data_IF_952980837105
#
_entry.id   IF_952980837105
#
_cell.length_a   1.000
_cell.length_b   1.000
_cell.length_c   1.000
_cell.angle_alpha   90.00
_cell.angle_beta   90.00
_cell.angle_gamma   90.00
#
_symmetry.space_group_name_H-M   'P 1'
#
loop_
_entity.id
_entity.type
_entity.pdbx_description
1 polymer ?
#
# COMPACT_ATOMS: atom_id res chain seq x y z
N UNK A 1 -3.68 12.48 14.20
CA UNK A 1 -5.24 12.31 12.98
C UNK A 1 -4.71 13.63 11.85
N UNK A 2 -4.63 13.36 10.55
CA UNK A 2 -4.43 13.98 9.76
C UNK A 2 -5.79 14.23 8.64
N UNK A 3 -6.10 15.50 8.28
CA UNK A 3 -7.71 15.79 7.36
C UNK A 3 -6.56 15.88 5.92
N UNK A 4 -5.29 15.26 5.53
CA UNK A 4 -4.94 15.38 4.55
C UNK A 4 -5.93 14.55 3.40
N UNK A 5 -6.62 14.88 2.03
CA UNK A 5 -7.14 13.88 0.79
C UNK A 5 -5.99 14.41 -0.45
N UNK A 6 -5.04 14.85 -0.14
CA UNK A 6 -4.50 14.94 -1.79
C UNK A 6 -3.01 14.99 -1.12
N UNK A 7 -2.04 15.12 -2.05
CA UNK A 7 -0.97 15.08 -1.97
C UNK A 7 -0.27 15.13 -3.57
N UNK A 8 1.61 15.39 -3.62
CA UNK A 8 2.23 15.57 -4.69
C UNK A 8 3.05 14.19 -4.65
N UNK A 9 2.65 13.65 -5.71
CA UNK A 9 2.79 12.51 -6.41
C UNK A 9 4.62 12.36 -6.70
N UNK A 10 5.68 12.03 -6.27
CA UNK A 10 6.83 12.48 -6.31
C UNK A 10 7.38 12.08 -7.59
N UNK A 11 6.81 10.93 -8.44
CA UNK A 11 7.40 10.64 -9.95
C UNK A 11 7.17 11.48 -10.85
N UNK A 12 5.60 11.97 -10.78
CA UNK A 12 4.76 12.62 -11.78
C UNK A 12 4.55 14.17 -11.58
N UNK A 13 4.89 14.09 -10.66
CA UNK A 13 4.53 16.04 -9.96
C UNK A 13 3.64 16.82 -9.70
N UNK A 14 2.86 15.61 -9.92
CA UNK A 14 0.74 15.70 -9.66
C UNK A 14 0.41 16.02 -8.88
N UNK A 15 -0.24 17.07 -8.08
CA UNK A 15 -0.84 17.16 -6.81
C UNK A 15 -2.32 15.85 -7.26
N UNK A 16 -2.50 14.41 -6.22
CA UNK A 16 -3.49 13.55 -6.78
C UNK A 16 -4.15 13.20 -5.62
N UNK A 17 -5.44 13.11 -5.58
CA UNK A 17 -6.18 12.54 -4.40
C UNK A 17 -5.27 11.35 -3.61
N UNK A 18 -5.80 10.58 -2.33
CA UNK A 18 -5.26 10.10 -2.01
C UNK A 18 -6.35 8.51 -1.95
N UNK A 19 -6.07 7.97 -2.37
CA UNK A 19 -6.98 6.43 -2.19
C UNK A 19 -8.15 6.59 -1.66
N UNK A 20 -9.49 6.39 -2.14
CA UNK A 20 -10.74 6.40 -1.07
C UNK A 20 -11.17 5.05 -1.86
N UNK A 21 -11.03 3.84 -0.29
CA UNK A 21 -11.41 2.69 -0.04
C UNK A 21 -13.39 2.53 -0.75
N UNK A 22 -13.97 3.48 -0.59
CA UNK A 22 -15.22 3.63 -0.73
C UNK A 22 -15.42 3.73 -2.45
N UNK A 23 -14.58 4.14 -3.11
CA UNK A 23 -15.18 4.23 -4.59
C UNK A 23 -14.09 3.23 -5.46
N UNK A 24 -13.25 2.97 -4.80
CA UNK A 24 -11.72 2.99 -5.43
C UNK A 24 -11.08 1.04 -5.40
N UNK A 25 -10.86 0.49 -6.65
CA UNK A 25 -10.52 -0.91 -6.38
C UNK A 25 -9.06 -0.94 -5.46
N UNK A 26 -8.62 -2.28 -5.05
CA UNK A 26 -7.66 -2.06 -3.81
C UNK A 26 -6.75 -2.18 -5.05
N UNK A 27 -6.77 -3.52 -5.62
CA UNK A 27 -5.80 -4.54 -6.79
C UNK A 27 -5.50 -3.84 -8.03
N UNK A 28 -6.30 -2.41 -8.54
CA UNK A 28 -5.84 -1.15 -9.42
C UNK A 28 -4.12 -0.68 -8.87
N UNK A 29 -4.85 -0.35 -7.47
CA UNK A 29 -3.86 1.12 -7.17
C UNK A 29 -2.86 0.27 -6.37
N UNK A 30 -2.53 -0.47 -5.54
CA UNK A 30 -1.70 -1.63 -4.72
C UNK A 30 -1.53 -3.00 -5.05
N UNK A 31 -0.35 -3.40 -5.10
CA UNK A 31 0.34 -4.86 -4.79
C UNK A 31 1.20 -5.04 -4.05
N UNK A 32 1.18 -6.44 -3.31
CA UNK A 32 2.34 -6.88 -2.21
C UNK A 32 3.45 -6.96 -2.98
N UNK A 33 4.73 -6.61 -2.60
CA UNK A 33 5.78 -6.92 -3.14
C UNK A 33 5.83 -8.38 -2.78
N UNK A 34 7.60 -9.28 -3.69
CA UNK A 34 7.38 -10.82 -3.47
C UNK A 34 6.99 -11.23 -1.95
N UNK A 35 8.18 -10.22 -1.20
CA UNK A 35 8.17 -11.44 0.22
C UNK A 35 6.64 -10.92 1.00
N UNK A 36 5.84 -10.17 0.94
CA UNK A 36 5.03 -9.49 1.18
C UNK A 36 4.50 -8.75 2.55
N UNK A 37 5.55 -7.94 2.42
CA UNK A 37 6.60 -7.13 3.92
C UNK A 37 5.80 -5.78 3.09
N UNK A 38 5.79 -5.61 2.14
CA UNK A 38 5.14 -3.89 1.67
C UNK A 38 4.60 -3.88 0.63
N UNK A 39 3.88 -3.04 0.81
CA UNK A 39 2.86 -2.43 0.01
C UNK A 39 3.45 -1.40 -1.50
N UNK A 40 3.48 -1.95 -2.74
CA UNK A 40 3.34 -1.12 -3.64
C UNK A 40 2.62 -0.37 -4.29
N UNK A 41 2.54 0.81 -4.51
CA UNK A 41 1.78 1.51 -5.20
C UNK A 41 1.93 1.47 -6.75
N UNK A 42 0.81 1.08 -7.44
CA UNK A 42 0.98 0.99 -9.01
C UNK A 42 0.60 2.19 -10.25
N UNK A 43 -0.09 2.86 -8.89
CA UNK A 43 -0.77 4.32 -9.60
C UNK A 43 -0.18 5.70 -8.83
N UNK A 44 -0.13 6.48 -9.31
CA UNK A 44 0.35 7.72 -8.96
C UNK A 44 -0.63 8.44 -7.23
N UNK A 45 -1.79 7.85 -7.75
CA UNK A 45 -3.16 7.88 -6.16
C UNK A 45 -1.95 6.52 -4.92
N UNK A 46 -1.79 5.76 -5.62
CA UNK A 46 -1.49 4.16 -4.80
C UNK A 46 0.09 4.94 -4.10
N UNK A 47 0.97 5.41 -5.11
CA UNK A 47 2.42 5.86 -4.54
C UNK A 47 1.99 7.16 -3.55
N UNK A 48 1.30 8.04 -3.95
CA UNK A 48 0.75 8.97 -2.75
C UNK A 48 0.22 8.55 -1.41
N UNK A 49 -0.53 7.76 -1.37
CA UNK A 49 -1.06 6.64 -0.39
C UNK A 49 -0.42 6.02 0.33
N UNK A 50 0.46 5.38 -0.63
CA UNK A 50 1.72 4.92 0.87
C UNK A 50 2.75 5.78 1.38
N UNK A 51 3.17 6.23 0.76
CA UNK A 51 4.06 7.56 1.37
C UNK A 51 3.38 8.14 2.46
N UNK A 52 1.97 9.08 2.21
CA UNK A 52 1.28 9.98 2.90
C UNK A 52 0.83 9.45 4.28
N UNK A 53 0.33 7.41 3.92
CA UNK A 53 -0.22 7.33 5.06
C UNK A 53 1.00 5.85 5.98
N UNK A 54 1.82 6.52 5.36
CA UNK A 54 3.26 5.48 6.23
C UNK A 54 2.84 4.27 5.83
N UNK A 55 2.33 3.71 4.94
CA UNK A 55 1.96 2.32 4.80
C UNK A 55 2.89 1.68 5.08
N UNK A 56 4.47 1.59 4.55
CA UNK A 56 5.94 1.06 4.50
C UNK A 56 6.36 1.55 5.84
N UNK A 57 5.91 1.91 6.67
CA UNK A 57 6.84 2.36 8.31
C UNK A 57 7.58 1.25 8.50
N UNK A 58 8.94 1.25 8.76
CA UNK A 58 10.01 -0.08 9.10
C UNK A 58 8.88 -0.87 10.49
N UNK A 59 8.23 -0.46 11.24
CA UNK A 59 7.63 -1.45 12.42
C UNK A 59 6.52 -1.83 11.89
N UNK A 60 5.73 -1.72 10.76
CA UNK A 60 4.85 -2.39 10.12
C UNK A 60 5.57 -3.04 9.09
N UNK A 61 6.17 -2.86 8.43
CA UNK A 61 7.50 -4.01 7.49
C UNK A 61 8.00 -5.15 8.18
N UNK A 62 8.25 -4.76 9.73
CA UNK A 62 9.05 -5.81 11.03
C UNK A 62 7.90 -6.62 10.97
N UNK A 63 6.77 -6.06 11.16
CA UNK A 63 5.51 -7.13 11.89
C UNK A 63 5.33 -8.05 11.13
N UNK A 64 4.85 -7.48 9.85
CA UNK A 64 4.61 -8.49 8.20
C UNK A 64 5.35 -9.54 8.08
N UNK A 65 7.14 -9.01 8.47
CA UNK A 65 7.89 -9.97 7.86
C UNK A 65 7.96 -11.21 8.99
N UNK A 66 7.69 -10.87 10.10
CA UNK A 66 7.11 -11.90 11.86
C UNK A 66 5.85 -12.70 11.07
N UNK A 67 5.37 -11.82 10.82
CA UNK A 67 3.93 -12.97 10.37
C UNK A 67 3.98 -13.68 8.78
N UNK A 68 4.91 -13.36 7.87
CA UNK A 68 5.02 -14.26 6.45
C UNK A 68 6.11 -15.43 7.45
N UNK A 69 6.67 -15.27 8.50
CA UNK A 69 7.61 -16.31 8.51
C UNK A 69 6.89 -17.24 9.62
N UNK A 70 5.91 -17.04 10.11
CA UNK A 70 4.81 -17.49 11.02
C UNK A 70 3.53 -18.40 9.86
N UNK A 71 3.65 -17.79 9.17
CA UNK A 71 2.53 -18.50 7.70
C UNK A 71 1.27 -17.56 7.67
N UNK A 72 1.00 -16.51 8.90
CA UNK A 72 0.24 -15.80 9.09
C UNK A 72 -0.19 -14.44 8.09
N UNK A 73 0.61 -14.50 7.18
CA UNK A 73 0.48 -13.54 5.72
C UNK A 73 1.63 -13.90 4.66
N UNK A 74 1.42 -13.61 3.21
CA UNK A 74 0.11 -13.39 3.30
C UNK A 74 -1.55 -14.39 3.31
N UNK A 75 -2.53 -13.88 3.43
CA UNK A 75 -3.74 -14.61 3.31
C UNK A 75 -3.71 -15.70 2.18
N UNK A 76 -4.29 -16.67 2.04
CA UNK A 76 -4.49 -18.12 1.61
C UNK A 76 -4.92 -17.99 -0.05
N UNK A 77 -5.39 -16.76 -0.13
CA UNK A 77 -6.23 -16.47 -1.53
C UNK A 77 -6.10 -15.96 -2.86
N UNK A 78 -4.26 -15.52 -2.17
CA UNK A 78 -3.19 -15.24 -3.76
C UNK A 78 -3.35 -16.77 -4.58
N UNK A 79 -4.02 -18.14 -4.12
CA UNK A 79 -3.61 -18.75 -4.68
C UNK A 79 -5.01 -19.23 -5.91
N UNK A 80 -5.81 -18.48 -6.24
CA UNK A 80 -6.70 -18.73 -7.00
C UNK A 80 -7.23 -17.39 -7.64
N UNK A 81 -6.50 -16.67 -8.71
CA UNK A 81 -7.48 -15.84 -9.64
C UNK A 81 -6.25 -16.54 -11.23
#
# INVERSE_FOLDING_TARGET
>A
KSDTTVALDPLTNQTVHLFNPRTQNWDEHFSWNVDFTKIQGLTPVGRVTVITLKMNNPLVVEARFRWTINGWHPPSFLGER
#
